data_IF_502544813491
#
_entry.id   IF_502544813491
#
_cell.length_a   1.000
_cell.length_b   1.000
_cell.length_c   1.000
_cell.angle_alpha   90.00
_cell.angle_beta   90.00
_cell.angle_gamma   90.00
#
_symmetry.space_group_name_H-M   'P 1'
#
loop_
_entity.id
_entity.type
_entity.pdbx_description
1 polymer ?
#
# COMPACT_ATOMS: atom_id res chain seq x y z
N UNK A 1 0.19 1.50 -23.00
CA UNK A 1 0.45 2.47 -21.91
C UNK A 1 -0.63 2.68 -21.50
N UNK A 2 -0.77 2.55 -20.13
CA UNK A 2 -2.47 2.49 -19.51
C UNK A 2 -1.92 4.51 -19.02
N UNK A 3 -3.63 4.40 -19.04
CA UNK A 3 -3.59 6.05 -18.93
C UNK A 3 -4.00 6.09 -17.20
N UNK A 4 -3.08 7.06 -16.49
CA UNK A 4 -3.27 6.93 -15.25
C UNK A 4 -3.53 8.47 -15.23
N UNK A 5 -4.96 8.77 -14.36
CA UNK A 5 -5.34 9.87 -13.71
C UNK A 5 -5.44 10.32 -12.47
N UNK A 6 -4.56 9.44 -11.67
CA UNK A 6 -4.96 9.51 -9.95
C UNK A 6 -3.36 9.12 -9.77
N UNK A 7 -3.40 9.73 -8.52
CA UNK A 7 -2.25 9.18 -7.50
C UNK A 7 -3.40 8.87 -6.28
N UNK A 8 -3.49 7.72 -5.74
CA UNK A 8 -4.15 7.29 -4.15
C UNK A 8 -3.27 7.02 -3.64
N UNK A 9 -3.22 7.95 -2.20
CA UNK A 9 -2.65 7.54 -1.12
C UNK A 9 -3.48 6.85 0.05
N UNK A 10 -2.43 5.66 0.56
CA UNK A 10 -3.04 4.92 2.00
C UNK A 10 -1.60 5.39 2.60
N UNK A 11 -2.92 4.75 3.88
CA UNK A 11 -1.75 4.28 4.54
C UNK A 11 -1.76 2.86 5.21
N UNK A 12 -1.04 2.03 5.99
CA UNK A 12 -0.79 0.82 6.20
C UNK A 12 -1.75 0.37 7.62
N UNK A 13 -2.31 1.05 8.06
CA UNK A 13 -2.98 1.08 9.03
C UNK A 13 -2.13 0.16 10.32
N UNK A 14 -0.74 0.60 10.42
CA UNK A 14 0.21 0.53 11.66
C UNK A 14 0.13 1.44 12.31
N UNK A 15 -0.01 0.77 13.47
CA UNK A 15 0.53 1.41 15.14
C UNK A 15 1.44 1.93 15.25
N UNK A 16 1.67 3.27 15.93
CA UNK A 16 2.48 4.08 16.43
C UNK A 16 3.48 3.35 16.94
N UNK A 17 5.02 3.44 16.86
CA UNK A 17 5.68 2.53 17.06
C UNK A 17 6.20 0.97 16.66
N UNK A 18 5.40 0.61 15.89
CA UNK A 18 5.56 -0.25 15.26
C UNK A 18 6.17 -0.81 14.21
N UNK A 19 6.43 -1.74 13.30
CA UNK A 19 6.98 -1.72 12.00
C UNK A 19 6.43 -3.00 11.55
N UNK A 20 6.21 -2.43 10.14
CA UNK A 20 5.22 -3.25 9.23
C UNK A 20 6.09 -2.95 7.72
N UNK A 21 6.98 -3.78 7.29
CA UNK A 21 7.82 -4.28 6.31
C UNK A 21 6.87 -4.22 5.26
N UNK A 22 7.59 -3.75 4.02
CA UNK A 22 6.92 -3.85 2.50
C UNK A 22 6.30 -5.59 2.43
N UNK A 23 7.46 -6.38 2.67
CA UNK A 23 7.33 -7.80 2.90
C UNK A 23 6.06 -8.26 3.29
N UNK A 24 6.33 -8.24 4.63
CA UNK A 24 4.91 -8.21 5.71
C UNK A 24 3.85 -8.07 5.07
N UNK A 25 3.97 -6.28 4.77
CA UNK A 25 2.19 -6.19 3.88
C UNK A 25 1.76 -6.72 2.19
N UNK A 26 3.06 -7.73 1.80
CA UNK A 26 2.51 -8.16 0.70
C UNK A 26 2.55 -9.36 1.36
N UNK A 27 2.76 -10.31 2.11
CA UNK A 27 2.29 -11.41 3.11
C UNK A 27 0.91 -11.41 3.17
N UNK A 28 0.56 -10.60 4.01
CA UNK A 28 -0.75 -10.05 4.31
C UNK A 28 -2.20 -10.50 3.26
N UNK A 29 -1.63 -9.28 2.49
CA UNK A 29 -2.31 -9.11 1.49
C UNK A 29 -1.90 -10.43 0.57
N UNK A 30 -1.58 -11.35 0.05
CA UNK A 30 -1.40 -12.53 -0.03
C UNK A 30 -2.63 -13.45 0.77
N UNK A 31 -1.78 -13.09 1.83
CA UNK A 31 -2.56 -14.46 2.76
C UNK A 31 -3.88 -14.47 3.07
N UNK A 32 -4.64 -13.38 3.65
CA UNK A 32 -5.92 -12.92 4.07
C UNK A 32 -6.34 -11.91 3.54
N UNK A 33 -6.17 -11.27 2.23
CA UNK A 33 -6.73 -10.96 1.57
C UNK A 33 -7.02 -11.27 -0.10
N UNK A 34 -6.08 -12.42 -0.19
CA UNK A 34 -6.82 -13.14 -1.95
C UNK A 34 -5.91 -12.62 -2.84
N UNK A 35 -5.01 -11.64 -2.63
CA UNK A 35 -4.53 -10.79 -3.47
C UNK A 35 -3.40 -11.66 -3.84
N UNK A 36 -3.06 -11.61 -5.96
CA UNK A 36 -1.95 -11.91 -6.28
C UNK A 36 -0.57 -11.54 -6.11
N UNK A 37 -0.32 -10.19 -4.92
CA UNK A 37 0.58 -9.83 -4.69
C UNK A 37 0.17 -8.41 -3.86
N UNK A 38 0.97 -7.44 -3.47
CA UNK A 38 0.77 -6.61 -2.42
C UNK A 38 0.00 -5.38 -3.53
N UNK A 39 -0.90 -4.76 -2.97
CA UNK A 39 -2.20 -3.82 -3.75
C UNK A 39 -1.92 -2.82 -4.10
N UNK A 40 -0.45 -2.37 -3.51
CA UNK A 40 -0.09 -1.13 -3.83
C UNK A 40 1.31 -1.03 -5.09
N UNK A 41 1.50 0.30 -6.28
CA UNK A 41 2.38 0.42 -6.34
C UNK A 41 3.40 0.68 -6.05
N UNK A 42 3.40 1.49 -5.00
CA UNK A 42 4.61 1.87 -3.86
C UNK A 42 4.19 1.39 -2.76
N UNK A 43 5.33 1.30 -1.63
CA UNK A 43 5.33 0.76 -0.22
C UNK A 43 6.57 1.87 0.27
N UNK A 44 6.10 2.78 1.09
CA UNK A 44 7.13 3.46 2.19
C UNK A 44 7.52 3.05 3.28
N UNK A 45 8.19 2.87 3.76
CA UNK A 45 8.82 2.47 5.45
C UNK A 45 8.86 3.88 6.02
N UNK A 46 8.96 3.63 7.37
CA UNK A 46 8.73 4.75 8.11
C UNK A 46 10.34 5.68 7.98
N UNK A 47 11.57 4.95 7.88
CA UNK A 47 12.93 5.31 7.73
C UNK A 47 12.58 6.08 6.05
N UNK A 48 11.92 6.14 5.31
CA UNK A 48 11.44 6.86 3.67
C UNK A 48 12.10 5.56 3.04
N UNK A 49 12.49 4.35 3.11
CA UNK A 49 12.74 3.94 1.96
C UNK A 49 11.41 3.77 0.99
N UNK A 50 11.60 3.62 0.15
CA UNK A 50 10.60 3.37 -1.20
C UNK A 50 10.97 1.98 -1.55
N UNK A 51 9.81 0.96 -1.53
CA UNK A 51 9.92 -0.05 -2.17
C UNK A 51 8.93 -0.42 -3.01
N UNK A 52 9.20 -1.12 -4.24
CA UNK A 52 8.59 -1.15 -5.13
C UNK A 52 7.37 -2.83 -5.23
N UNK A 53 6.48 -2.27 -5.29
CA UNK A 53 5.21 -3.27 -4.80
C UNK A 53 4.59 -3.84 -6.81
N UNK A 54 3.39 -3.47 -7.17
CA UNK A 54 3.24 -3.74 -8.37
C UNK A 54 3.76 -3.32 -9.59
N UNK A 55 3.78 -3.48 -10.65
CA UNK A 55 4.82 -2.42 -11.80
C UNK A 55 3.51 -1.84 -12.21
N UNK A 56 4.28 -0.36 -12.84
CA UNK A 56 3.45 0.61 -12.97
C UNK A 56 2.35 -0.09 -14.36
N UNK A 57 2.74 -0.64 -15.18
CA UNK A 57 2.05 -1.31 -16.22
C UNK A 57 1.07 -2.14 -15.92
N UNK A 58 0.92 -2.76 -14.90
CA UNK A 58 -0.04 -3.74 -14.00
C UNK A 58 -1.08 -2.81 -13.27
N UNK A 59 -2.32 -3.49 -13.26
CA UNK A 59 -3.45 -2.55 -12.32
C UNK A 59 -2.70 -3.05 -10.65
N UNK A 60 -3.30 -1.88 -9.96
CA UNK A 60 -3.02 -2.37 -8.70
C UNK A 60 -4.34 -2.91 -8.05
N UNK A 61 -4.36 -3.27 -6.72
CA UNK A 61 -5.30 -3.89 -5.83
C UNK A 61 -5.62 -3.01 -4.52
N UNK A 62 -5.48 -1.59 -4.70
CA UNK A 62 -5.60 -0.82 -3.43
C UNK A 62 -6.81 -0.17 -3.67
N UNK A 63 -7.48 0.44 -4.34
CA UNK A 63 -8.81 0.92 -4.24
C UNK A 63 -10.19 1.18 -5.34
N UNK A 64 -11.07 0.08 -4.60
CA UNK A 64 -12.43 -0.68 -5.80
C UNK A 64 -12.00 0.23 -6.34
N UNK A 65 -13.12 0.19 -7.89
CA UNK A 65 -13.52 1.03 -8.97
C UNK A 65 -12.73 1.66 -9.32
N UNK A 66 -11.47 1.97 -8.57
CA UNK A 66 -10.19 3.13 -8.97
C UNK A 66 -8.89 2.68 -9.25
N UNK A 67 -8.86 1.57 -9.35
CA UNK A 67 -7.05 0.96 -9.82
C UNK A 67 -6.73 1.09 -10.95
N UNK A 68 -8.13 1.26 -12.22
CA UNK A 68 -7.30 0.78 -13.14
C UNK A 68 -6.64 2.18 -14.07
N UNK A 69 -6.80 2.84 -13.49
CA UNK A 69 -6.21 4.48 -13.93
C UNK A 69 -5.69 5.24 -12.77
N UNK A 70 -5.38 4.27 -11.63
CA UNK A 70 -4.94 4.95 -10.54
C UNK A 70 -3.52 4.30 -10.09
N UNK A 71 -2.47 5.12 -9.48
CA UNK A 71 -1.27 4.84 -8.58
C UNK A 71 -1.35 4.58 -7.49
N UNK A 72 -1.26 4.00 -6.60
CA UNK A 72 -1.70 3.36 -4.86
C UNK A 72 -0.23 3.76 -4.41
N UNK A 73 0.04 4.70 -3.39
CA UNK A 73 1.22 4.62 -2.74
C UNK A 73 0.51 4.68 -1.45
N UNK A 74 1.17 3.48 -0.58
CA UNK A 74 0.79 3.34 0.72
C UNK A 74 1.91 3.77 1.54
N UNK A 75 2.16 4.47 2.90
CA UNK A 75 3.37 4.49 3.70
C UNK A 75 3.23 3.58 4.93
N UNK A 76 3.79 3.38 5.69
CA UNK A 76 3.59 2.78 6.75
C UNK A 76 3.75 3.32 8.15
N UNK A 77 2.30 3.50 8.51
CA UNK A 77 1.51 3.86 9.59
C UNK A 77 0.38 4.18 9.71
N UNK A 78 -0.69 5.02 10.08
CA UNK A 78 -1.57 6.15 9.98
C UNK A 78 -2.37 5.68 11.29
N UNK A 79 -1.90 5.04 12.30
CA UNK A 79 -2.42 4.66 13.49
C UNK A 79 -1.69 5.53 14.45
N UNK A 80 -2.38 6.21 16.02
CA UNK A 80 -1.84 6.22 17.26
C UNK A 80 -1.66 5.12 17.86
N UNK A 81 -1.11 5.60 18.68
CA UNK A 81 -0.44 4.36 20.17
C UNK A 81 -1.30 3.64 20.37
N UNK A 82 -3.05 3.65 20.64
CA UNK A 82 -4.18 3.82 21.06
C UNK A 82 -4.94 3.05 19.82
N UNK A 83 -4.16 2.93 18.64
CA UNK A 83 -4.91 2.25 17.59
C UNK A 83 -5.69 3.13 16.69
N UNK A 84 -5.88 4.53 16.99
CA UNK A 84 -6.99 5.38 16.44
C UNK A 84 -6.28 6.36 15.55
N UNK A 85 -7.15 6.45 14.02
CA UNK A 85 -6.63 7.09 12.94
C UNK A 85 -5.76 8.55 13.27
N UNK A 86 -4.78 9.08 12.41
CA UNK A 86 -3.95 10.12 13.15
C UNK A 86 -4.54 10.76 11.53
#
# INVERSE_FOLDING_TARGET
MRTITLIIIHCSATPEGKALSAEACRQDHIRHRGFRDIGYHFYITRDGEIHLGRPLEKIGAHCRNHNAHSIGICYEGGLDAEGQAK
#
